data_IF_226017773206
#
_entry.id   IF_226017773206
#
_cell.length_a   1.000
_cell.length_b   1.000
_cell.length_c   1.000
_cell.angle_alpha   90.00
_cell.angle_beta   90.00
_cell.angle_gamma   90.00
#
_symmetry.space_group_name_H-M   'P 1'
#
loop_
_entity.id
_entity.type
_entity.pdbx_description
1 polymer ?
#
# COMPACT_ATOMS: atom_id res chain seq x y z
N UNK A 1 4.54 -24.47 22.36
CA UNK A 1 4.54 -23.49 21.45
C UNK A 1 4.35 -22.51 22.14
N UNK A 2 4.85 -21.43 22.05
CA UNK A 2 4.79 -20.11 22.82
C UNK A 2 3.79 -19.27 21.83
N UNK A 3 2.50 -18.65 22.43
CA UNK A 3 1.84 -18.10 21.80
C UNK A 3 2.01 -16.28 22.46
N UNK A 4 2.16 -16.01 20.94
CA UNK A 4 2.28 -14.20 21.11
C UNK A 4 1.00 -13.58 20.93
N UNK A 5 0.96 -12.81 21.93
CA UNK A 5 -0.34 -11.83 22.03
C UNK A 5 0.53 -10.75 21.19
N UNK A 6 -0.37 -10.22 20.40
CA UNK A 6 -0.62 -9.07 19.25
C UNK A 6 -1.21 -8.11 19.91
N UNK A 7 -1.38 -6.63 19.90
CA UNK A 7 -1.96 -5.56 20.10
C UNK A 7 -2.72 -4.73 18.80
N UNK A 8 -3.58 -3.77 18.90
CA UNK A 8 -3.52 -2.79 17.52
C UNK A 8 -4.55 -1.64 17.93
N UNK A 9 -3.76 -0.66 18.21
CA UNK A 9 -4.43 0.70 18.77
C UNK A 9 -5.16 1.10 17.61
N UNK A 10 -6.53 1.70 18.08
CA UNK A 10 -7.43 1.99 17.07
C UNK A 10 -7.32 3.77 17.53
N UNK A 11 -7.76 4.64 16.70
CA UNK A 11 -7.60 5.76 16.71
C UNK A 11 -8.03 6.53 18.28
N UNK A 12 -9.30 6.28 18.40
CA UNK A 12 -9.73 6.57 19.50
C UNK A 12 -9.06 5.82 21.06
N UNK A 13 -7.89 5.27 20.83
CA UNK A 13 -7.39 4.48 22.20
C UNK A 13 -7.67 3.38 22.45
N UNK A 14 -8.78 2.63 21.72
CA UNK A 14 -9.49 1.57 22.17
C UNK A 14 -7.89 0.25 21.72
N UNK A 15 -7.57 -0.56 22.68
CA UNK A 15 -6.85 -1.62 22.76
C UNK A 15 -7.09 -2.99 22.62
N UNK A 16 -7.00 -3.44 20.48
CA UNK A 16 -7.52 -4.37 20.28
C UNK A 16 -6.64 -5.51 20.64
N UNK A 17 -6.84 -6.63 20.99
CA UNK A 17 -5.43 -7.80 21.62
C UNK A 17 -5.86 -8.91 20.56
N UNK A 18 -4.70 -9.80 20.22
CA UNK A 18 -5.36 -11.39 19.92
C UNK A 18 -3.92 -12.21 20.79
N UNK A 19 -4.05 -13.53 20.72
CA UNK A 19 -3.27 -14.53 20.87
C UNK A 19 -2.93 -15.48 19.34
N UNK A 20 -1.78 -15.93 19.73
CA UNK A 20 -1.64 -16.63 18.44
C UNK A 20 0.14 -16.48 18.23
N UNK A 21 0.14 -18.03 17.47
CA UNK A 21 0.76 -18.86 17.13
C UNK A 21 1.74 -18.02 15.92
N UNK A 22 1.57 -16.94 15.29
CA UNK A 22 1.68 -16.65 13.75
C UNK A 22 1.99 -15.15 14.08
N UNK A 23 2.97 -15.03 13.05
CA UNK A 23 3.54 -13.62 13.21
C UNK A 23 2.56 -12.47 12.24
N UNK A 24 2.70 -11.67 13.10
CA UNK A 24 1.59 -10.77 12.66
C UNK A 24 2.05 -9.27 12.71
N UNK A 25 2.08 -8.04 11.82
CA UNK A 25 2.91 -7.04 11.16
C UNK A 25 1.73 -5.66 11.38
N UNK A 26 0.23 -6.22 11.13
CA UNK A 26 -0.61 -5.06 10.95
C UNK A 26 -1.86 -5.85 11.10
N UNK A 27 -2.99 -4.80 11.28
CA UNK A 27 -4.30 -5.16 11.92
C UNK A 27 -5.18 -4.38 10.63
N UNK A 28 -6.44 -5.10 10.46
CA UNK A 28 -7.22 -4.07 9.85
C UNK A 28 -8.22 -4.15 10.98
N UNK A 29 -8.91 -3.07 11.20
CA UNK A 29 -9.85 -2.14 12.24
C UNK A 29 -10.75 -2.07 11.38
N UNK A 30 -11.94 -2.31 11.98
CA UNK A 30 -13.45 -1.61 11.26
C UNK A 30 -14.25 -0.94 12.41
N UNK A 31 -14.68 0.74 11.85
CA UNK A 31 -15.78 1.11 12.78
C UNK A 31 -16.74 0.10 12.35
N UNK A 32 -17.67 0.28 14.06
CA UNK A 32 -19.21 -0.18 13.99
C UNK A 32 -19.16 0.65 14.88
N UNK A 33 -21.12 0.27 14.91
CA UNK A 33 -22.18 1.17 15.79
C UNK A 33 -21.61 1.04 17.76
N UNK A 34 -20.44 -0.21 17.77
CA UNK A 34 -19.67 -0.45 19.64
C UNK A 34 -18.40 -0.08 19.41
N UNK A 35 -18.38 0.64 18.27
CA UNK A 35 -16.72 0.75 18.35
C UNK A 35 -15.99 0.37 17.70
N UNK A 36 -14.36 0.23 17.70
CA UNK A 36 -13.70 -0.43 16.61
C UNK A 36 -13.51 -2.00 16.77
N UNK A 37 -13.94 -2.79 16.18
CA UNK A 37 -14.00 -3.97 15.57
C UNK A 37 -12.24 -4.96 15.13
N UNK A 38 -11.82 -5.48 15.24
CA UNK A 38 -11.07 -6.18 14.20
C UNK A 38 -11.39 -7.13 13.35
N UNK A 39 -11.27 -6.41 11.80
CA UNK A 39 -11.44 -6.86 10.64
C UNK A 39 -10.48 -8.43 10.55
N UNK A 40 -9.02 -8.36 10.94
CA UNK A 40 -8.44 -8.98 11.17
C UNK A 40 -6.55 -8.44 10.98
N UNK A 41 -6.04 -9.70 11.57
CA UNK A 41 -4.29 -9.49 11.66
C UNK A 41 -3.78 -10.24 10.48
N UNK A 42 -3.05 -9.30 9.85
CA UNK A 42 -2.20 -9.51 8.59
C UNK A 42 -0.60 -9.49 9.03
N UNK A 43 0.21 -10.30 8.07
CA UNK A 43 1.29 -10.66 8.38
C UNK A 43 2.36 -9.79 7.18
N UNK A 44 1.52 -9.24 7.07
CA UNK A 44 2.20 -7.62 5.14
C UNK A 44 1.49 -7.26 5.64
N UNK A 45 1.57 -5.78 4.66
CA UNK A 45 1.17 -4.82 4.72
C UNK A 45 0.00 -5.13 2.97
N UNK A 46 0.72 -5.17 2.14
CA UNK A 46 -0.12 -5.52 0.82
C UNK A 46 -1.53 -6.47 1.61
N UNK A 47 -1.69 -7.37 2.51
CA UNK A 47 -2.49 -8.00 2.60
C UNK A 47 -3.74 -7.31 3.34
N UNK A 48 -2.99 -6.28 4.40
CA UNK A 48 -3.27 -5.66 4.99
C UNK A 48 -4.72 -4.57 4.09
N UNK A 49 -3.68 -3.69 3.31
CA UNK A 49 -4.62 -2.87 2.17
C UNK A 49 -5.61 -3.77 1.49
N UNK A 50 -5.06 -4.84 0.88
CA UNK A 50 -6.29 -6.11 0.20
C UNK A 50 -7.77 -6.27 1.17
N UNK A 51 -7.14 -6.31 2.56
CA UNK A 51 -8.64 -6.49 3.35
C UNK A 51 -9.34 -5.30 3.81
N UNK A 52 -8.27 -4.24 3.84
CA UNK A 52 -8.83 -2.96 3.55
C UNK A 52 -9.97 -2.55 2.54
N UNK A 53 -9.64 -2.76 1.01
CA UNK A 53 -10.94 -2.56 -0.01
C UNK A 53 -11.27 -3.43 0.33
N UNK A 54 -11.85 -4.77 1.02
CA UNK A 54 -12.88 -5.59 1.07
C UNK A 54 -13.90 -5.18 2.15
N UNK A 55 -13.21 -3.85 3.40
CA UNK A 55 -14.14 -3.84 4.30
C UNK A 55 -14.38 -2.04 4.18
N UNK A 56 -15.16 -1.63 3.52
CA UNK A 56 -15.30 -0.16 3.53
C UNK A 56 -15.23 0.70 5.10
N UNK A 57 -14.60 1.44 4.75
CA UNK A 57 -14.30 2.34 6.37
C UNK A 57 -13.79 1.68 7.97
N UNK A 58 -12.85 0.59 6.93
CA UNK A 58 -11.48 0.21 7.34
C UNK A 58 -10.40 0.65 7.44
N UNK A 59 -9.72 0.91 8.92
CA UNK A 59 -7.93 1.44 8.36
C UNK A 59 -7.30 0.64 9.20
N UNK A 60 -6.17 0.67 8.00
CA UNK A 60 -5.12 -0.42 8.68
C UNK A 60 -4.27 0.40 9.83
N UNK A 61 -3.47 -1.21 11.00
CA UNK A 61 -3.16 0.06 11.85
C UNK A 61 -1.89 -0.95 11.85
N UNK A 62 -0.29 -0.96 13.04
CA UNK A 62 0.95 -1.51 12.71
C UNK A 62 0.02 -2.65 14.31
N UNK A 63 0.48 -3.97 13.76
CA UNK A 63 0.34 -4.91 14.89
C UNK A 63 1.40 -4.97 16.06
N UNK A 64 1.04 -4.59 17.49
CA UNK A 64 2.53 -4.72 18.53
C UNK A 64 2.70 -5.92 19.24
N UNK A 65 3.41 -6.34 19.47
CA UNK A 65 3.72 -7.87 20.47
C UNK A 65 3.81 -6.85 21.91
N UNK A 66 2.62 -7.85 22.38
CA UNK A 66 2.21 -7.31 24.16
C UNK A 66 3.39 -8.28 24.57
N UNK A 67 4.26 -7.52 25.33
CA UNK A 67 5.21 -8.23 26.14
C UNK A 67 7.03 -7.69 25.71
N UNK A 68 7.08 -6.50 24.83
CA UNK A 68 8.28 -5.81 24.22
C UNK A 68 7.96 -4.52 24.87
N UNK A 69 8.64 -4.19 26.12
CA UNK A 69 9.01 -2.89 26.52
C UNK A 69 10.02 -2.50 25.87
N UNK A 70 9.31 -1.48 24.95
CA UNK A 70 10.10 -0.27 24.02
C UNK A 70 10.02 0.69 24.91
N UNK A 71 11.41 0.61 25.42
CA UNK A 71 11.98 1.71 26.32
C UNK A 71 11.93 3.67 24.92
N UNK A 72 11.04 3.91 25.27
CA UNK A 72 11.48 5.17 24.60
C UNK A 72 9.89 6.33 25.25
N UNK A 73 9.83 6.78 26.67
CA UNK A 73 9.76 7.92 27.15
C UNK A 73 9.86 9.03 26.10
N UNK A 74 8.72 9.46 25.64
CA UNK A 74 8.21 10.82 26.00
C UNK A 74 6.56 11.17 25.41
N UNK A 75 5.87 11.01 25.79
CA UNK A 75 4.97 11.92 26.44
C UNK A 75 4.34 12.95 25.78
N UNK A 76 2.90 12.60 25.46
CA UNK A 76 1.91 13.39 25.56
C UNK A 76 1.43 14.16 26.33
N UNK A 77 0.96 15.66 25.69
CA UNK A 77 0.01 16.59 26.50
C UNK A 77 -0.56 17.18 25.76
N UNK A 78 -1.69 17.35 26.00
CA UNK A 78 -2.47 17.90 25.20
C UNK A 78 -2.14 19.66 26.26
N UNK A 79 -3.09 20.82 25.52
CA UNK A 79 -3.50 21.88 25.97
C UNK A 79 -4.04 22.82 25.17
N UNK A 80 -5.12 22.73 25.69
CA UNK A 80 -6.16 24.26 25.03
C UNK A 80 -6.20 25.87 25.19
N UNK A 81 -6.90 26.32 24.72
CA UNK A 81 -7.13 27.92 24.56
C UNK A 81 -6.31 28.64 23.77
N UNK A 82 -7.06 29.81 23.19
CA UNK A 82 -7.21 31.10 22.54
C UNK A 82 -7.74 31.16 21.39
N UNK A 83 -8.70 32.07 21.04
CA UNK A 83 -8.87 33.19 20.19
C UNK A 83 -9.01 33.96 20.55
N UNK A 84 -9.31 35.42 19.76
CA UNK A 84 -9.00 35.81 18.39
C UNK A 84 -8.15 36.64 17.91
N UNK A 85 -8.56 36.90 16.94
CA UNK A 85 -8.90 38.67 15.66
C UNK A 85 -7.09 38.78 14.72
N UNK A 86 -7.92 39.05 13.76
CA UNK A 86 -6.59 39.80 13.46
C UNK A 86 -6.91 39.80 11.09
N UNK A 87 -7.98 40.71 11.26
CA UNK A 87 -8.26 41.27 9.70
C UNK A 87 -6.94 41.69 9.36
N UNK A 88 -6.41 42.33 8.04
CA UNK A 88 -7.34 42.37 6.55
C UNK A 88 -6.40 42.18 5.74
N UNK A 89 -6.60 41.74 4.57
CA UNK A 89 -6.92 42.12 3.62
C UNK A 89 -6.13 42.17 2.60
N UNK A 90 -6.31 42.58 1.03
CA UNK A 90 -6.09 42.66 -0.45
C UNK A 90 -5.75 41.29 -1.37
N UNK A 91 -6.07 41.24 -2.37
CA UNK A 91 -6.73 41.32 -2.83
C UNK A 91 -6.66 40.48 -4.41
N UNK A 92 -7.73 40.47 -5.15
CA UNK A 92 -8.43 40.43 -6.46
C UNK A 92 -7.17 39.49 -7.25
N UNK A 93 -7.77 38.65 -8.07
CA UNK A 93 -8.37 38.64 -9.14
C UNK A 93 -8.48 36.70 -9.65
N UNK A 94 -9.75 36.61 -10.44
CA UNK A 94 -10.26 35.70 -10.96
C UNK A 94 -9.31 34.69 -12.05
N UNK A 95 -9.51 33.24 -11.55
CA UNK A 95 -9.31 32.01 -12.85
C UNK A 95 -9.88 30.97 -11.79
N UNK A 96 -10.75 30.49 -12.66
CA UNK A 96 -11.58 29.52 -12.10
C UNK A 96 -10.87 28.33 -12.85
N UNK A 97 -10.00 27.67 -12.54
CA UNK A 97 -9.63 26.82 -13.49
C UNK A 97 -10.32 25.89 -12.93
N UNK A 98 -11.04 24.92 -13.89
CA UNK A 98 -12.38 24.00 -13.92
C UNK A 98 -11.47 22.81 -13.45
N UNK A 99 -12.24 22.15 -12.49
CA UNK A 99 -11.78 21.02 -11.83
C UNK A 99 -11.67 19.62 -12.78
N UNK A 100 -11.91 19.59 -14.07
CA UNK A 100 -11.74 18.70 -14.81
C UNK A 100 -10.30 18.91 -15.39
N UNK A 101 -9.94 20.10 -15.60
CA UNK A 101 -8.64 20.50 -16.38
C UNK A 101 -7.24 20.29 -15.55
N UNK A 102 -8.13 19.71 -14.18
CA UNK A 102 -6.62 19.06 -12.69
C UNK A 102 -6.39 17.88 -12.77
N UNK A 103 -7.77 17.20 -13.10
CA UNK A 103 -7.35 15.98 -13.42
C UNK A 103 -7.28 15.69 -14.75
N UNK A 104 -6.83 15.78 -15.76
CA UNK A 104 -6.87 15.24 -17.40
C UNK A 104 -5.31 15.94 -16.89
N UNK A 105 -4.28 16.75 -16.13
CA UNK A 105 -3.03 16.85 -16.41
C UNK A 105 -2.28 16.79 -15.02
N UNK A 106 -2.82 15.57 -14.49
CA UNK A 106 -2.38 14.84 -12.94
C UNK A 106 -1.52 14.09 -13.34
N UNK A 107 -0.94 14.22 -14.35
CA UNK A 107 0.64 13.34 -14.31
C UNK A 107 1.07 13.03 -12.70
N UNK A 108 0.43 12.03 -12.39
CA UNK A 108 0.74 11.15 -11.34
C UNK A 108 2.35 10.76 -10.89
N UNK A 109 2.63 11.91 -10.31
CA UNK A 109 4.29 12.11 -10.03
C UNK A 109 4.37 11.65 -8.73
N UNK A 110 4.15 10.74 -8.00
CA UNK A 110 4.17 10.12 -6.89
C UNK A 110 5.12 9.60 -6.78
N UNK A 111 6.17 9.29 -5.41
CA UNK A 111 7.08 8.70 -5.25
C UNK A 111 7.00 7.61 -5.50
N UNK A 112 7.92 6.87 -6.37
CA UNK A 112 7.72 5.58 -6.93
C UNK A 112 7.62 4.87 -5.56
N UNK A 113 6.34 4.23 -5.52
CA UNK A 113 6.73 3.24 -4.41
C UNK A 113 7.01 2.18 -4.92
N UNK A 114 7.98 1.36 -3.90
CA UNK A 114 8.89 0.30 -5.04
C UNK A 114 7.77 -1.18 -3.97
N UNK A 115 6.51 -1.39 -5.25
CA UNK A 115 6.03 -2.51 -5.15
C UNK A 115 6.53 -3.44 -5.20
N UNK A 116 6.18 -4.85 -4.79
CA UNK A 116 6.56 -5.58 -5.19
C UNK A 116 6.73 -6.47 -6.53
N UNK A 117 8.01 -7.50 -6.52
CA UNK A 117 8.44 -7.62 -8.31
C UNK A 117 7.13 -8.04 -8.82
N UNK A 118 6.03 -8.53 -8.03
CA UNK A 118 5.07 -9.47 -9.05
C UNK A 118 4.16 -8.46 -9.41
N UNK A 119 4.14 -7.04 -8.88
CA UNK A 119 3.53 -6.06 -9.37
C UNK A 119 4.33 -5.25 -10.24
N UNK A 120 5.29 -4.84 -10.02
CA UNK A 120 6.59 -4.70 -11.29
C UNK A 120 6.69 -5.22 -12.52
N UNK A 121 6.48 -6.74 -12.02
CA UNK A 121 6.05 -7.50 -13.46
C UNK A 121 5.21 -7.29 -14.28
N UNK A 122 4.09 -7.32 -13.93
CA UNK A 122 2.04 -6.88 -14.08
C UNK A 122 2.42 -6.06 -15.07
N UNK A 123 3.07 -4.30 -14.28
CA UNK A 123 2.82 -3.57 -14.99
C UNK A 123 3.80 -3.38 -15.95
N UNK A 124 4.79 -3.79 -16.16
CA UNK A 124 5.78 -3.73 -17.31
C UNK A 124 5.58 -5.07 -18.42
N UNK A 125 4.79 -5.72 -17.75
CA UNK A 125 4.22 -6.53 -18.63
C UNK A 125 2.82 -6.12 -19.58
N UNK A 126 1.81 -5.46 -19.22
CA UNK A 126 0.96 -4.26 -19.62
C UNK A 126 1.99 -3.37 -20.92
N UNK A 127 3.19 -3.07 -21.03
CA UNK A 127 3.51 -2.30 -21.56
C UNK A 127 3.87 -2.76 -23.20
N UNK A 128 3.77 -2.16 -24.57
CA UNK A 128 3.91 -3.49 -25.33
C UNK A 128 5.11 -2.99 -25.82
N UNK A 129 6.27 -2.09 -25.26
CA UNK A 129 7.17 -1.92 -25.55
C UNK A 129 8.30 -2.74 -25.44
N UNK A 130 8.22 -3.03 -23.83
CA UNK A 130 8.97 -4.23 -22.86
C UNK A 130 8.86 -5.86 -23.12
N UNK A 131 10.03 -5.98 -24.01
CA UNK A 131 10.34 -7.37 -24.27
C UNK A 131 10.94 -8.24 -22.94
N UNK A 132 10.51 -9.40 -22.72
CA UNK A 132 10.83 -9.97 -21.55
C UNK A 132 12.00 -9.93 -20.80
N UNK A 133 12.85 -9.95 -21.53
CA UNK A 133 14.00 -9.25 -21.16
C UNK A 133 14.88 -7.86 -20.52
N UNK A 134 13.89 -6.91 -20.60
CA UNK A 134 14.09 -5.30 -20.31
C UNK A 134 13.58 -5.66 -19.40
N UNK A 135 12.16 -6.37 -19.32
CA UNK A 135 11.21 -6.31 -17.63
C UNK A 135 12.68 -7.10 -16.71
N UNK A 136 13.24 -8.16 -17.29
CA UNK A 136 13.68 -9.06 -16.30
C UNK A 136 14.69 -7.81 -15.77
N UNK A 137 15.60 -6.96 -16.39
CA UNK A 137 16.66 -5.85 -16.29
C UNK A 137 16.17 -5.01 -15.20
N UNK A 138 14.53 -4.00 -15.69
CA UNK A 138 13.94 -3.36 -14.61
C UNK A 138 13.90 -4.26 -13.34
N UNK A 139 13.42 -5.27 -13.73
CA UNK A 139 13.36 -5.88 -12.23
C UNK A 139 14.52 -5.96 -11.35
N UNK A 140 15.79 -6.55 -11.70
CA UNK A 140 16.99 -6.71 -11.07
C UNK A 140 17.24 -5.43 -11.05
N UNK A 141 17.22 -4.54 -11.89
CA UNK A 141 17.55 -2.92 -11.29
C UNK A 141 17.04 -2.10 -10.01
N UNK A 142 15.64 -3.04 -9.89
CA UNK A 142 15.01 -2.74 -8.86
C UNK A 142 15.22 -3.21 -7.54
N UNK A 143 15.35 -4.70 -7.73
CA UNK A 143 15.56 -5.69 -7.01
C UNK A 143 16.76 -6.14 -7.07
N UNK A 144 17.35 -5.85 -6.97
CA UNK A 144 19.55 -6.83 -7.08
C UNK A 144 19.49 -8.54 -6.23
N UNK A 145 18.67 -8.87 -5.44
CA UNK A 145 18.43 -9.81 -4.71
C UNK A 145 17.45 -10.63 -5.88
N UNK A 146 16.49 -10.43 -7.05
CA UNK A 146 16.10 -11.24 -7.55
C UNK A 146 16.45 -12.15 -8.52
N UNK A 147 15.70 -13.28 -8.25
CA UNK A 147 16.19 -14.27 -9.12
C UNK A 147 15.34 -14.56 -10.40
N UNK A 148 14.61 -13.02 -10.68
CA UNK A 148 13.49 -13.20 -12.00
C UNK A 148 14.26 -13.68 -13.30
N UNK A 149 13.67 -14.48 -14.19
CA UNK A 149 14.49 -14.99 -15.56
C UNK A 149 13.11 -14.24 -16.36
N UNK A 150 13.95 -14.66 -17.43
CA UNK A 150 12.41 -14.40 -18.58
C UNK A 150 11.17 -15.55 -18.88
N UNK A 151 11.86 -16.36 -18.48
CA UNK A 151 10.94 -17.55 -18.21
C UNK A 151 10.22 -17.75 -17.36
N UNK A 152 10.24 -17.11 -16.11
CA UNK A 152 9.33 -16.92 -15.03
C UNK A 152 8.36 -15.57 -15.53
N UNK A 153 9.11 -14.63 -16.43
CA UNK A 153 7.88 -13.59 -16.87
C UNK A 153 7.18 -14.19 -17.99
N UNK A 154 6.99 -14.72 -18.63
CA UNK A 154 6.92 -15.60 -19.62
C UNK A 154 5.75 -16.34 -19.35
N UNK A 155 5.87 -17.25 -18.55
CA UNK A 155 4.99 -18.05 -17.03
C UNK A 155 3.96 -17.22 -16.84
N UNK A 156 3.70 -16.29 -16.22
CA UNK A 156 3.18 -15.00 -15.75
C UNK A 156 2.29 -14.52 -16.70
N UNK A 157 2.61 -13.86 -17.69
CA UNK A 157 2.07 -13.25 -19.14
C UNK A 157 1.07 -14.46 -19.22
N UNK A 158 1.73 -15.64 -19.39
CA UNK A 158 0.28 -16.33 -19.93
C UNK A 158 -0.76 -17.03 -19.12
N UNK A 159 -0.38 -16.83 -17.56
CA UNK A 159 -1.15 -17.28 -16.70
C UNK A 159 -2.21 -15.58 -16.62
N UNK A 160 -1.64 -15.00 -17.10
CA UNK A 160 -2.28 -13.30 -16.40
C UNK A 160 -3.49 -13.39 -18.30
N UNK A 161 -2.94 -13.70 -19.02
CA UNK A 161 -4.07 -14.21 -20.55
C UNK A 161 -5.12 -15.22 -20.56
N UNK A 162 -4.80 -16.17 -19.52
CA UNK A 162 -5.88 -17.52 -18.96
C UNK A 162 -6.61 -17.03 -18.44
N UNK A 163 -6.39 -15.67 -17.60
CA UNK A 163 -7.36 -15.36 -16.73
C UNK A 163 -8.21 -14.20 -17.17
N UNK A 164 -7.87 -13.35 -18.94
CA UNK A 164 -8.93 -12.86 -19.46
C UNK A 164 -8.01 -11.26 -19.40
N UNK A 165 -6.78 -11.24 -18.71
CA UNK A 165 -5.70 -9.86 -18.86
C UNK A 165 -5.28 -9.72 -20.05
N UNK A 166 -5.25 -8.10 -20.87
CA UNK A 166 -5.05 -8.24 -21.83
C UNK A 166 -3.67 -8.13 -22.24
N UNK A 167 -2.87 -8.59 -22.07
CA UNK A 167 -1.51 -8.78 -21.88
C UNK A 167 -0.47 -8.77 -23.53
N UNK A 168 0.37 -8.41 -24.07
CA UNK A 168 0.62 -8.23 -25.70
C UNK A 168 1.42 -10.06 -25.75
N UNK A 169 1.13 -10.28 -26.28
CA UNK A 169 1.53 -11.74 -27.08
C UNK A 169 3.12 -11.19 -27.77
N UNK A 170 4.10 -11.51 -26.80
CA UNK A 170 5.55 -10.97 -26.96
C UNK A 170 6.22 -12.33 -27.76
N UNK A 171 5.91 -12.16 -29.32
CA UNK A 171 6.66 -13.22 -30.07
C UNK A 171 8.60 -13.07 -29.51
N UNK A 172 9.18 -13.96 -29.74
CA UNK A 172 10.80 -14.10 -29.71
C UNK A 172 10.92 -13.29 -31.11
N UNK A 173 11.59 -12.53 -31.01
CA UNK A 173 12.30 -11.84 -32.39
C UNK A 173 12.87 -13.26 -33.08
N UNK A 174 12.87 -13.42 -34.32
CA UNK A 174 13.60 -14.66 -35.02
C UNK A 174 14.54 -13.94 -35.13
N UNK A 175 16.20 -14.48 -34.31
CA UNK A 175 17.44 -14.56 -34.62
C UNK A 175 17.43 -14.62 -35.82
N UNK A 176 18.49 -13.65 -36.67
CA UNK A 176 18.67 -13.28 -38.08
C UNK A 176 19.88 -14.58 -38.61
#
# INVERSE_FOLDING_TARGET
MTRTTYFASAPDGTELTRKTDRKYTHAVLLEGENGWRIAGFCGRLDLAHKKQTEHPGSIVVEAQVLGVVSADETASEATEDAEPTGHEAVGASEREQSVDDKIRNAKITGPERLGTIGELVHELLMDVDNTYVEIVAEVKRRFPAAKTTARSVASVAAVLRKKGASVPVRRKAKAP
#
